data_IF_342068426344
#
_entry.id   IF_342068426344
#
_cell.length_a   1.000
_cell.length_b   1.000
_cell.length_c   1.000
_cell.angle_alpha   90.00
_cell.angle_beta   90.00
_cell.angle_gamma   90.00
#
_symmetry.space_group_name_H-M   'P 1'
#
loop_
_entity.id
_entity.type
_entity.pdbx_description
1 polymer ?
#
# COMPACT_ATOMS: atom_id res chain seq x y z
N UNK A 1 -17.39 -6.37 -16.96
CA UNK A 1 -15.69 -6.06 -17.17
C UNK A 1 -15.13 -5.20 -16.33
N UNK A 2 -14.35 -5.47 -15.67
CA UNK A 2 -12.88 -5.19 -14.66
C UNK A 2 -12.87 -3.48 -15.77
N UNK A 3 -12.58 -2.40 -14.78
CA UNK A 3 -12.06 -1.50 -15.31
C UNK A 3 -10.71 -1.21 -16.02
N UNK A 4 -9.69 -1.90 -15.57
CA UNK A 4 -8.57 -2.24 -16.70
C UNK A 4 -9.21 -2.62 -18.00
N UNK A 5 -10.30 -3.02 -18.37
CA UNK A 5 -10.57 -4.01 -19.61
C UNK A 5 -11.12 -3.12 -20.26
N UNK A 6 -12.05 -2.15 -19.39
CA UNK A 6 -12.44 -0.95 -20.15
C UNK A 6 -11.25 0.79 -20.29
N UNK A 7 -10.49 0.78 -19.61
CA UNK A 7 -10.00 1.76 -19.94
C UNK A 7 -8.46 1.33 -19.94
N UNK A 8 -7.72 0.12 -19.94
CA UNK A 8 -6.43 -0.24 -19.72
C UNK A 8 -5.80 0.02 -20.84
N UNK A 9 -6.10 -0.50 -21.90
CA UNK A 9 -5.26 -0.45 -23.04
C UNK A 9 -5.17 1.25 -24.11
N UNK A 10 -6.51 1.87 -23.39
CA UNK A 10 -6.54 4.06 -24.29
C UNK A 10 -5.28 4.45 -22.93
N UNK A 11 -5.02 4.50 -21.98
CA UNK A 11 -4.78 4.62 -21.17
C UNK A 11 -2.64 4.85 -21.40
N UNK A 12 -2.56 3.56 -21.56
CA UNK A 12 -1.51 2.85 -22.16
C UNK A 12 -0.67 3.82 -23.63
N UNK A 13 -1.97 3.51 -25.11
CA UNK A 13 -2.13 4.15 -26.03
C UNK A 13 -1.97 5.98 -25.59
N UNK A 14 -2.33 6.43 -24.94
CA UNK A 14 -1.84 7.72 -24.40
C UNK A 14 -0.93 7.82 -23.88
N UNK A 15 0.16 7.08 -23.45
CA UNK A 15 1.15 6.67 -23.15
C UNK A 15 1.66 6.64 -21.36
N UNK A 16 0.57 6.34 -20.83
CA UNK A 16 0.45 5.95 -19.17
C UNK A 16 0.66 4.55 -18.96
N UNK A 17 1.23 4.26 -17.82
CA UNK A 17 2.20 3.01 -17.61
C UNK A 17 0.81 2.43 -17.24
N UNK A 18 -0.63 1.70 -17.61
CA UNK A 18 -1.89 1.73 -16.90
C UNK A 18 -0.98 0.06 -15.88
N UNK A 19 -1.80 -0.61 -14.96
CA UNK A 19 -1.48 -1.60 -14.35
C UNK A 19 -2.37 -1.99 -13.96
N UNK A 20 -3.32 -3.12 -13.79
CA UNK A 20 -4.52 -4.12 -13.33
C UNK A 20 -4.34 -3.70 -11.54
N UNK A 21 -5.04 -3.75 -10.86
CA UNK A 21 -5.54 -2.79 -9.26
C UNK A 21 -6.24 -4.60 -9.20
N UNK A 22 -6.30 -5.42 -7.95
CA UNK A 22 -6.84 -6.66 -7.56
C UNK A 22 -8.12 -5.80 -6.80
N UNK A 23 -9.56 -6.47 -7.17
CA UNK A 23 -10.80 -6.21 -6.73
C UNK A 23 -10.41 -6.28 -5.24
N UNK A 24 -11.49 -5.62 -4.62
CA UNK A 24 -11.48 -4.73 -3.23
C UNK A 24 -10.34 -4.31 -2.59
N UNK A 25 -8.96 -4.00 -3.68
CA UNK A 25 -8.04 -3.63 -2.93
C UNK A 25 -7.34 -2.27 -3.76
N UNK A 26 -6.45 -1.81 -3.32
CA UNK A 26 -5.30 -0.86 -3.82
C UNK A 26 -4.06 -1.42 -4.67
N UNK A 27 -4.35 -2.99 -4.62
CA UNK A 27 -2.82 -3.67 -4.52
C UNK A 27 -2.93 -3.79 -6.31
N UNK A 28 -1.59 -3.78 -6.78
CA UNK A 28 -1.19 -4.11 -8.45
C UNK A 28 -2.01 -5.41 -7.94
N UNK A 29 -2.53 -6.04 -9.05
CA UNK A 29 -2.82 -7.62 -9.44
C UNK A 29 -3.73 -7.84 -10.25
N UNK A 30 -4.03 -9.45 -10.82
CA UNK A 30 -5.01 -9.57 -11.92
C UNK A 30 -5.69 -11.00 -11.48
N UNK A 31 -6.67 -11.22 -12.11
CA UNK A 31 -7.54 -12.27 -12.32
C UNK A 31 -6.67 -13.06 -13.16
N UNK A 32 -6.08 -14.62 -12.74
CA UNK A 32 -6.09 -15.59 -13.38
C UNK A 32 -6.38 -17.47 -13.02
N UNK A 33 -6.27 -17.75 -14.02
CA UNK A 33 -7.24 -18.95 -13.44
C UNK A 33 -7.66 -19.06 -12.52
N UNK A 34 -8.27 -18.48 -12.06
CA UNK A 34 -9.67 -18.90 -10.85
C UNK A 34 -9.36 -18.29 -9.25
N UNK A 35 -7.97 -17.65 -9.47
CA UNK A 35 -7.13 -16.67 -8.40
C UNK A 35 -6.69 -15.35 -8.55
N UNK A 36 -6.48 -14.54 -7.99
CA UNK A 36 -5.79 -13.59 -7.94
C UNK A 36 -4.66 -13.54 -7.50
N UNK A 37 -3.57 -12.98 -8.88
CA UNK A 37 -2.27 -13.08 -8.82
C UNK A 37 -1.56 -11.37 -8.37
N UNK A 38 -1.03 -11.25 -7.39
CA UNK A 38 -0.27 -10.05 -7.22
C UNK A 38 1.02 -9.89 -8.58
N UNK A 39 0.78 -8.42 -9.17
CA UNK A 39 1.64 -8.02 -10.12
C UNK A 39 2.83 -7.42 -9.14
N UNK A 40 3.99 -9.07 -9.38
CA UNK A 40 5.08 -8.63 -9.03
C UNK A 40 5.97 -8.03 -9.62
N UNK A 41 7.65 -7.09 -8.92
CA UNK A 41 7.94 -6.15 -9.76
C UNK A 41 7.51 -4.94 -11.19
N UNK A 42 6.11 -4.71 -10.38
CA UNK A 42 5.18 -3.97 -11.50
C UNK A 42 6.05 -2.65 -11.97
N UNK A 43 7.26 -1.80 -10.57
CA UNK A 43 8.09 -0.71 -10.68
C UNK A 43 9.70 -0.64 -11.50
N UNK A 44 9.66 -2.12 -12.16
CA UNK A 44 10.51 -2.41 -12.80
C UNK A 44 10.19 -2.73 -14.23
N UNK A 45 8.90 -2.95 -14.19
CA UNK A 45 8.34 -4.48 -15.45
C UNK A 45 8.76 -3.07 -16.35
N UNK A 46 7.95 -2.27 -16.11
CA UNK A 46 7.98 -0.35 -17.38
C UNK A 46 9.20 0.17 -17.30
N UNK A 47 10.36 -0.32 -16.74
CA UNK A 47 11.37 0.55 -16.97
C UNK A 47 12.25 -0.12 -18.29
N UNK A 48 11.55 -1.42 -18.74
CA UNK A 48 12.19 -2.11 -20.26
C UNK A 48 11.28 -1.66 -21.10
N UNK A 49 10.45 -0.62 -21.23
CA UNK A 49 9.46 -0.31 -22.26
C UNK A 49 7.74 -0.77 -21.36
N UNK A 50 7.05 -0.99 -22.40
CA UNK A 50 5.70 -1.29 -21.79
C UNK A 50 5.52 -2.76 -22.06
N UNK A 51 4.66 -3.74 -21.01
CA UNK A 51 4.72 -4.84 -21.15
C UNK A 51 4.28 -5.41 -22.56
N UNK A 52 4.43 -6.72 -23.16
CA UNK A 52 3.64 -7.30 -24.28
C UNK A 52 2.30 -7.50 -24.50
N UNK A 53 1.79 -7.34 -25.75
CA UNK A 53 -0.10 -7.47 -25.43
C UNK A 53 -0.57 -8.50 -24.80
N UNK A 54 0.29 -9.98 -25.17
CA UNK A 54 -0.49 -10.91 -24.74
C UNK A 54 -0.04 -10.86 -22.80
N UNK A 55 0.55 -10.28 -22.54
CA UNK A 55 0.25 -9.85 -21.18
C UNK A 55 -0.71 -9.29 -20.62
N UNK A 56 -1.30 -8.11 -21.35
CA UNK A 56 -1.89 -6.77 -20.58
C UNK A 56 -3.86 -7.36 -21.43
N UNK A 57 -3.56 -8.45 -22.05
CA UNK A 57 -4.88 -9.10 -22.31
C UNK A 57 -5.16 -10.03 -21.56
N UNK A 58 -3.96 -10.61 -20.66
CA UNK A 58 -4.48 -11.57 -19.45
C UNK A 58 -5.09 -10.29 -18.18
N UNK A 59 -4.29 -9.25 -18.30
CA UNK A 59 -4.83 -8.03 -16.87
C UNK A 59 -5.75 -7.59 -17.29
N UNK A 60 -6.80 -7.76 -18.29
CA UNK A 60 -8.16 -7.44 -19.26
C UNK A 60 -9.13 -8.69 -18.36
N UNK A 61 -8.63 -10.12 -18.37
CA UNK A 61 -9.38 -10.73 -17.98
C UNK A 61 -10.10 -10.43 -16.82
N UNK A 62 -11.33 -11.02 -15.66
CA UNK A 62 -11.64 -11.08 -15.02
C UNK A 62 -12.13 -9.34 -14.66
N UNK A 63 -12.75 -9.24 -13.47
CA UNK A 63 -13.12 -7.73 -12.58
C UNK A 63 -11.82 -7.05 -11.90
N UNK A 64 -10.42 -6.97 -12.57
CA UNK A 64 -9.99 -6.24 -12.38
C UNK A 64 -9.40 -4.54 -12.41
N UNK A 65 -9.67 -3.43 -11.59
CA UNK A 65 -9.65 -2.17 -11.29
C UNK A 65 -8.41 -1.41 -12.23
N UNK A 66 -7.88 -0.98 -12.23
CA UNK A 66 -6.91 0.02 -12.91
C UNK A 66 -6.53 0.83 -11.97
N UNK A 67 -5.39 1.04 -12.20
CA UNK A 67 -4.37 2.30 -11.87
C UNK A 67 -2.81 2.48 -12.94
N UNK A 68 -2.21 3.78 -12.64
CA UNK A 68 -1.22 4.09 -13.42
C UNK A 68 0.03 3.87 -12.52
N UNK A 69 1.31 3.67 -12.79
CA UNK A 69 2.10 4.46 -12.30
C UNK A 69 2.75 5.54 -13.07
N UNK A 70 3.58 6.12 -11.75
CA UNK A 70 3.58 7.76 -11.91
C UNK A 70 5.12 7.73 -12.41
N UNK A 71 5.34 8.84 -12.61
CA UNK A 71 6.77 9.10 -13.30
C UNK A 71 7.61 8.27 -14.27
N UNK A 72 8.58 8.93 -14.83
CA UNK A 72 8.94 8.27 -15.62
C UNK A 72 8.16 7.02 -16.59
N UNK A 73 7.61 5.99 -16.33
CA UNK A 73 6.88 5.31 -16.48
C UNK A 73 5.60 5.87 -17.15
N UNK A 74 4.90 6.96 -16.82
CA UNK A 74 3.69 7.72 -17.23
C UNK A 74 4.23 8.94 -18.11
N UNK A 75 5.44 9.10 -18.25
CA UNK A 75 6.39 10.05 -19.01
C UNK A 75 6.57 11.39 -18.39
N UNK A 76 6.71 11.25 -16.98
CA UNK A 76 6.80 12.17 -15.97
C UNK A 76 5.28 12.55 -15.61
N UNK A 77 4.48 11.98 -15.56
CA UNK A 77 3.21 12.03 -15.04
C UNK A 77 3.05 11.84 -13.38
N UNK A 78 2.90 12.96 -12.82
CA UNK A 78 2.84 12.39 -11.15
C UNK A 78 1.45 12.95 -10.64
N UNK A 79 1.16 12.98 -9.23
CA UNK A 79 -0.48 12.77 -8.62
C UNK A 79 -0.21 14.05 -7.13
N UNK A 80 -1.13 15.04 -7.26
CA UNK A 80 -0.89 15.34 -5.50
C UNK A 80 -2.27 14.62 -5.33
N UNK A 81 -2.50 13.96 -4.06
CA UNK A 81 -3.51 13.32 -3.12
C UNK A 81 -3.55 14.05 -2.24
N UNK A 82 -4.65 14.62 -2.09
CA UNK A 82 -5.27 15.77 -1.01
C UNK A 82 -6.46 14.75 0.04
N UNK A 83 -5.74 14.12 0.76
CA UNK A 83 -6.31 12.96 1.77
C UNK A 83 -6.91 13.90 2.79
N UNK A 84 -7.81 14.74 2.88
CA UNK A 84 -8.43 15.23 4.15
C UNK A 84 -9.66 16.52 2.90
N UNK A 85 -11.18 16.60 3.77
CA UNK A 85 -12.04 17.03 3.30
C UNK A 85 -11.79 18.14 4.25
N UNK A 86 -11.19 18.84 4.89
CA UNK A 86 -10.96 20.30 5.34
C UNK A 86 -10.93 21.30 4.55
N UNK A 87 -11.45 22.01 4.35
CA UNK A 87 -11.55 22.98 3.23
C UNK A 87 -10.63 24.42 3.42
N UNK A 88 -10.41 24.37 4.40
CA UNK A 88 -9.32 25.43 4.53
C UNK A 88 -7.39 24.90 3.94
N UNK A 89 -7.55 23.62 4.49
CA UNK A 89 -6.00 23.19 4.21
C UNK A 89 -6.22 22.74 2.19
N UNK A 90 -7.55 22.32 1.64
CA UNK A 90 -7.88 22.23 0.44
C UNK A 90 -7.58 23.15 -0.53
N UNK A 91 -8.01 24.58 0.02
CA UNK A 91 -7.75 25.60 -0.78
C UNK A 91 -6.43 26.37 -0.56
N UNK A 92 -6.06 25.97 0.68
CA UNK A 92 -4.17 26.52 0.85
C UNK A 92 -3.53 25.99 -0.10
N UNK A 93 -3.60 24.37 -0.19
CA UNK A 93 -3.03 23.50 -1.15
C UNK A 93 -3.50 24.08 -2.64
N UNK A 94 -4.66 24.36 -2.78
CA UNK A 94 -5.28 24.71 -4.64
C UNK A 94 -4.88 25.97 -5.16
N UNK A 95 -4.31 26.79 -4.13
CA UNK A 95 -3.63 27.74 -4.04
C UNK A 95 -2.31 27.86 -4.45
N UNK A 96 -1.81 26.85 -4.88
CA UNK A 96 0.04 26.87 -5.06
C UNK A 96 0.08 25.83 -6.18
N UNK A 97 -1.01 25.05 -6.31
CA UNK A 97 -1.02 24.26 -8.12
C UNK A 97 -1.76 24.75 -8.98
N UNK A 98 -1.34 24.60 -10.28
CA UNK A 98 -1.79 25.13 -11.21
C UNK A 98 -3.36 24.48 -11.42
N UNK A 99 -4.02 25.22 -12.03
CA UNK A 99 -5.77 24.56 -12.25
C UNK A 99 -5.32 23.81 -12.99
N UNK A 100 -6.17 21.98 -13.02
CA UNK A 100 -5.54 21.28 -13.87
C UNK A 100 -7.21 20.24 -13.90
N UNK A 101 -7.21 20.01 -15.41
CA UNK A 101 -8.92 19.80 -15.92
C UNK A 101 -8.72 17.89 -15.53
N UNK A 102 -7.60 17.14 -14.94
CA UNK A 102 -7.79 15.77 -14.72
C UNK A 102 -7.68 15.73 -12.97
N UNK A 103 -8.94 15.28 -12.44
CA UNK A 103 -8.77 15.34 -10.74
C UNK A 103 -9.94 14.11 -10.79
N UNK A 104 -9.40 13.59 -9.68
CA UNK A 104 -10.33 12.10 -9.35
C UNK A 104 -10.27 12.28 -7.64
N UNK A 105 -11.71 11.81 -7.46
CA UNK A 105 -12.18 11.80 -6.08
C UNK A 105 -12.47 10.08 -5.77
N UNK A 106 -11.95 9.67 -4.45
CA UNK A 106 -12.30 8.43 -4.10
C UNK A 106 -13.45 8.82 -2.64
N UNK A 107 -12.55 8.19 -1.00
CA UNK A 107 -14.10 8.04 0.08
C UNK A 107 -13.82 9.60 0.25
N UNK A 108 -12.83 10.71 0.25
CA UNK A 108 -12.28 11.52 0.49
C UNK A 108 -11.10 12.66 0.05
N UNK A 109 -11.44 14.19 0.45
CA UNK A 109 -10.01 14.88 -0.52
C UNK A 109 -10.32 14.37 -2.17
N UNK A 110 -9.38 15.21 -2.66
CA UNK A 110 -9.31 15.12 -4.22
C UNK A 110 -7.58 14.75 -4.79
N UNK A 111 -7.63 13.73 -5.61
CA UNK A 111 -6.22 13.38 -6.17
C UNK A 111 -6.18 14.38 -7.71
N UNK A 112 -5.00 15.28 -7.59
CA UNK A 112 -4.95 16.16 -8.83
C UNK A 112 -3.61 15.68 -9.85
N UNK A 113 -3.80 15.95 -10.94
CA UNK A 113 -2.76 15.36 -12.25
C UNK A 113 -1.86 16.07 -12.61
N UNK A 114 -0.83 15.80 -12.66
CA UNK A 114 0.82 17.10 -13.88
C UNK A 114 1.57 16.43 -14.15
N UNK A 115 2.48 17.24 -15.32
CA UNK A 115 3.31 17.33 -15.76
C UNK A 115 4.82 17.16 -14.95
N UNK A 116 5.39 16.33 -14.63
CA UNK A 116 6.58 16.81 -13.41
C UNK A 116 7.91 15.99 -13.59
N UNK A 117 8.57 15.64 -14.76
CA UNK A 117 9.80 14.61 -15.21
C UNK A 117 10.80 15.46 -14.00
N UNK A 118 10.89 16.74 -13.42
CA UNK A 118 11.80 17.07 -12.85
C UNK A 118 11.58 16.71 -11.13
N UNK A 119 10.83 16.03 -11.14
CA UNK A 119 10.74 15.44 -9.54
C UNK A 119 10.68 13.64 -9.62
N UNK A 120 11.86 13.33 -8.09
CA UNK A 120 12.67 12.19 -8.41
C UNK A 120 12.45 11.27 -7.02
N UNK A 121 11.49 12.23 -6.25
CA UNK A 121 10.82 11.36 -4.93
C UNK A 121 9.41 11.48 -5.12
N UNK A 122 8.56 10.63 -4.24
CA UNK A 122 7.39 10.99 -3.56
C UNK A 122 7.77 11.63 -2.34
N UNK A 123 6.97 12.63 -1.97
CA UNK A 123 7.14 13.52 -0.46
C UNK A 123 5.60 13.06 0.09
N UNK A 124 5.37 12.97 1.60
CA UNK A 124 4.28 13.45 2.26
C UNK A 124 3.95 14.40 3.05
N UNK A 125 3.36 14.86 3.64
CA UNK A 125 2.83 15.78 4.60
C UNK A 125 1.47 15.53 5.60
N UNK A 126 2.39 15.79 6.46
CA UNK A 126 1.30 15.11 7.82
C UNK A 126 0.96 15.80 8.81
N UNK A 127 -0.04 16.43 9.57
CA UNK A 127 -0.36 17.72 10.53
C UNK A 127 -1.23 16.30 11.44
N UNK A 128 -0.59 16.80 12.66
CA UNK A 128 -0.76 16.06 14.20
C UNK A 128 -0.50 14.45 13.62
N UNK A 129 0.32 13.57 12.89
CA UNK A 129 0.12 12.61 12.83
C UNK A 129 -0.68 12.38 11.81
N UNK A 130 -1.27 12.27 11.42
CA UNK A 130 -2.51 12.36 10.05
C UNK A 130 -1.93 12.66 9.07
N UNK A 131 -1.51 12.03 7.64
CA UNK A 131 -1.48 12.47 6.52
C UNK A 131 -2.94 13.17 5.79
N UNK A 132 -2.00 14.27 4.98
CA UNK A 132 -2.95 15.40 4.34
C UNK A 132 -2.70 15.79 2.50
N UNK A 133 -1.20 15.19 2.75
CA UNK A 133 -1.25 15.49 1.56
C UNK A 133 0.17 14.97 0.74
N UNK A 134 -0.14 14.08 -0.03
CA UNK A 134 1.00 13.10 -0.71
C UNK A 134 1.85 13.67 -2.50
N UNK A 135 2.64 14.04 -2.93
CA UNK A 135 3.23 13.98 -3.99
C UNK A 135 3.25 12.59 -4.12
N UNK A 136 2.81 11.81 -4.78
CA UNK A 136 3.07 10.66 -5.91
C UNK A 136 4.06 10.51 -7.13
N UNK A 137 5.02 10.35 -6.75
CA UNK A 137 6.36 10.54 -7.41
C UNK A 137 6.63 9.64 -8.76
N UNK A 138 7.57 9.31 -8.98
CA UNK A 138 8.24 7.85 -9.41
C UNK A 138 8.07 6.66 -8.79
N UNK A 139 7.79 5.84 -9.60
CA UNK A 139 7.56 4.43 -8.81
C UNK A 139 6.70 3.92 -8.06
N UNK A 140 5.77 5.18 -7.49
CA UNK A 140 4.39 4.87 -7.25
C UNK A 140 3.45 4.86 -8.03
N UNK A 141 2.14 4.35 -7.69
CA UNK A 141 0.90 4.12 -8.61
C UNK A 141 -0.64 4.60 -8.10
N UNK A 142 -1.20 5.12 -8.47
CA UNK A 142 -2.46 5.57 -8.09
C UNK A 142 -3.64 5.17 -8.86
N UNK A 143 -4.55 4.33 -7.77
CA UNK A 143 -5.68 4.14 -9.00
C UNK A 143 -6.83 4.99 -9.33
N UNK A 144 -7.16 4.10 -10.26
CA UNK A 144 -8.00 5.01 -11.29
C UNK A 144 -9.75 4.94 -11.68
N UNK A 145 -10.89 6.09 -12.00
CA UNK A 145 -11.72 5.61 -12.29
C UNK A 145 -11.45 4.69 -13.41
N UNK A 146 -13.15 3.43 -13.42
CA UNK A 146 -13.99 3.66 -12.42
C UNK A 146 -13.67 2.27 -11.42
N UNK A 147 -12.31 2.30 -10.97
CA UNK A 147 -11.97 1.36 -9.86
C UNK A 147 -13.06 1.75 -8.97
N UNK A 148 -13.63 0.45 -8.15
CA UNK A 148 -13.98 0.25 -6.44
C UNK A 148 -13.38 0.45 -5.93
N UNK A 149 -13.22 1.54 -5.05
CA UNK A 149 -12.89 1.70 -3.40
C UNK A 149 -12.76 1.08 -2.58
N UNK A 150 -12.05 0.40 -2.12
CA UNK A 150 -11.65 -0.76 -1.10
C UNK A 150 -12.91 -0.97 0.05
N UNK A 151 -12.74 0.52 0.35
CA UNK A 151 -13.38 0.80 1.82
C UNK A 151 -14.79 1.43 1.77
N UNK A 152 -15.37 1.89 0.49
CA UNK A 152 -16.74 2.40 0.34
C UNK A 152 -17.01 1.89 -0.69
N UNK A 153 -16.82 0.70 -1.68
CA UNK A 153 -17.49 -0.16 -2.58
C UNK A 153 -17.82 0.84 -3.46
N UNK A 154 -17.71 2.28 -3.27
CA UNK A 154 -18.25 3.06 -4.47
C UNK A 154 -17.57 2.96 -5.38
N UNK A 155 -17.47 3.43 -6.53
CA UNK A 155 -16.25 3.78 -7.70
C UNK A 155 -15.41 5.08 -7.53
N UNK A 156 -14.30 5.25 -7.86
CA UNK A 156 -13.54 6.30 -7.46
C UNK A 156 -13.99 6.93 -9.22
N UNK A 157 -14.11 8.32 -8.92
CA UNK A 157 -14.94 9.30 -10.16
C UNK A 157 -13.59 9.91 -10.43
N UNK A 158 -14.31 10.81 -11.85
CA UNK A 158 -13.43 11.83 -12.17
C UNK A 158 -14.04 13.22 -11.67
N UNK A 159 -14.21 14.14 -11.00
CA UNK A 159 -14.06 15.38 -10.90
C UNK A 159 -13.72 16.60 -11.78
N UNK A 160 -12.77 16.39 -12.23
CA UNK A 160 -12.41 17.30 -13.55
C UNK A 160 -13.01 17.07 -14.49
N UNK A 161 -12.74 18.22 -15.60
CA UNK A 161 -14.02 18.24 -17.04
C UNK A 161 -13.12 17.08 -17.75
N UNK A 162 -12.05 16.63 -17.37
CA UNK A 162 -11.40 15.53 -18.58
C UNK A 162 -11.05 14.33 -17.37
N UNK A 163 -10.91 13.27 -18.55
CA UNK A 163 -10.01 12.17 -17.91
C UNK A 163 -8.70 11.50 -18.51
N UNK A 164 -7.67 10.60 -17.43
CA UNK A 164 -6.67 10.58 -18.27
C UNK A 164 -6.72 10.32 -19.34
N UNK A 165 -7.62 8.91 -20.03
CA UNK A 165 -7.48 8.27 -21.10
C UNK A 165 -7.82 9.31 -22.17
N UNK A 166 -8.00 10.37 -22.32
CA UNK A 166 -8.95 11.56 -23.11
C UNK A 166 -7.34 12.38 -23.54
N UNK A 167 -6.28 12.23 -22.73
CA UNK A 167 -5.15 13.62 -22.75
C UNK A 167 -3.77 12.39 -23.00
N UNK A 168 -2.72 12.86 -23.51
CA UNK A 168 -1.38 12.78 -23.60
C UNK A 168 -0.53 13.26 -22.02
N UNK A 169 -0.18 12.47 -21.42
CA UNK A 169 1.21 13.13 -20.46
C UNK A 169 1.84 14.69 -20.36
N UNK A 170 1.83 15.40 -22.00
CA UNK A 170 2.32 16.35 -22.30
C UNK A 170 1.25 17.45 -22.12
N UNK A 171 -0.13 17.05 -22.21
CA UNK A 171 -1.15 18.38 -21.96
C UNK A 171 -1.96 18.36 -20.44
N UNK A 172 -1.07 17.42 -19.72
CA UNK A 172 -1.12 17.91 -18.08
C UNK A 172 -0.54 19.53 -17.74
N UNK A 173 -0.87 20.19 -16.79
CA UNK A 173 -0.65 21.58 -16.80
C UNK A 173 1.28 20.71 -16.08
N UNK A 174 2.26 21.62 -15.85
CA UNK A 174 3.36 21.42 -15.11
C UNK A 174 3.25 21.94 -14.19
N UNK A 175 3.90 21.16 -13.10
CA UNK A 175 4.26 21.87 -11.69
C UNK A 175 5.58 22.69 -11.88
N UNK A 176 6.05 23.30 -10.95
CA UNK A 176 7.04 24.40 -10.92
C UNK A 176 8.12 23.32 -10.03
N UNK A 177 9.11 23.53 -9.87
CA UNK A 177 10.67 23.14 -9.40
C UNK A 177 10.44 23.13 -7.64
N UNK A 178 9.93 23.99 -7.72
CA UNK A 178 9.81 24.20 -5.92
C UNK A 178 8.50 23.68 -5.39
N UNK A 179 7.63 22.75 -6.16
CA UNK A 179 6.21 22.81 -5.23
C UNK A 179 6.37 22.05 -4.06
N UNK A 180 7.30 21.31 -4.03
CA UNK A 180 7.44 21.08 -2.59
C UNK A 180 7.62 21.56 -1.18
N UNK A 181 8.44 23.03 -1.28
CA UNK A 181 8.91 23.61 -0.39
C UNK A 181 7.25 24.67 -0.69
N UNK A 182 7.10 24.67 -1.84
CA UNK A 182 5.08 25.65 -1.70
C UNK A 182 4.01 25.04 -0.88
N UNK A 183 4.34 23.57 -1.09
CA UNK A 183 3.15 22.98 -0.46
C UNK A 183 3.66 22.89 1.11
N UNK A 184 4.88 22.66 1.72
CA UNK A 184 5.22 22.78 2.90
C UNK A 184 5.30 24.26 3.44
N UNK A 185 5.18 25.08 2.90
CA UNK A 185 4.64 26.44 2.94
C UNK A 185 3.49 26.73 3.58
N UNK A 186 2.57 26.42 2.32
CA UNK A 186 1.59 25.99 2.68
C UNK A 186 0.52 25.71 4.02
N UNK A 187 1.15 24.80 4.17
CA UNK A 187 0.76 23.43 4.97
C UNK A 187 1.22 24.14 6.79
N UNK A 188 2.36 24.98 6.81
CA UNK A 188 2.83 25.45 7.65
C UNK A 188 2.06 26.34 9.51
N UNK A 189 0.68 26.89 8.90
CA UNK A 189 -0.28 27.81 9.19
C UNK A 189 -0.87 26.51 9.98
N UNK A 190 -1.31 25.12 9.38
CA UNK A 190 -1.99 24.54 10.06
C UNK A 190 -1.36 23.27 10.80
N UNK A 191 -0.08 23.73 11.19
CA UNK A 191 0.86 22.99 12.11
C UNK A 191 1.68 21.62 11.79
N UNK A 192 1.72 21.96 10.25
CA UNK A 192 2.59 21.17 9.91
C UNK A 192 4.31 21.90 9.89
N UNK A 193 4.97 20.78 10.64
CA UNK A 193 6.25 20.89 10.42
C UNK A 193 7.49 20.39 9.73
N UNK A 194 7.73 20.91 9.02
CA UNK A 194 9.38 20.60 7.95
C UNK A 194 10.11 20.07 9.17
N UNK A 195 10.25 18.51 8.75
CA UNK A 195 11.61 18.33 9.15
C UNK A 195 12.94 18.86 8.93
N UNK A 196 13.75 18.79 9.37
CA UNK A 196 14.81 19.77 8.86
C UNK A 196 15.13 19.67 7.71
N UNK A 197 15.68 19.96 6.43
CA UNK A 197 16.26 19.86 5.44
C UNK A 197 17.40 19.31 5.16
N UNK A 198 18.18 18.70 6.18
CA UNK A 198 18.95 17.81 6.35
C UNK A 198 19.04 16.36 6.09
N UNK A 199 17.64 16.06 6.30
CA UNK A 199 16.84 14.85 6.11
C UNK A 199 16.21 14.10 4.72
N UNK A 200 16.61 14.64 3.87
CA UNK A 200 16.03 14.24 2.44
C UNK A 200 17.17 13.67 1.76
N UNK A 201 17.46 12.39 1.49
CA UNK A 201 17.78 11.43 0.05
C UNK A 201 17.54 10.24 1.08
N UNK A 202 16.78 9.44 0.27
CA UNK A 202 16.72 8.09 0.05
C UNK A 202 15.82 7.60 0.84
N UNK A 203 14.45 6.97 0.57
CA UNK A 203 13.59 5.95 1.06
C UNK A 203 13.01 6.31 2.54
N UNK A 204 12.30 6.89 2.75
CA UNK A 204 11.25 7.49 3.22
C UNK A 204 11.64 6.94 5.03
N UNK A 205 12.45 6.63 5.50
CA UNK A 205 12.66 6.99 7.02
C UNK A 205 13.66 7.68 8.03
N UNK A 206 13.81 8.24 8.13
CA UNK A 206 14.36 9.09 9.71
C UNK A 206 15.44 8.25 9.90
N UNK A 207 16.77 9.09 9.32
CA UNK A 207 17.85 7.97 9.34
C UNK A 207 18.27 7.52 11.00
N UNK A 208 17.29 8.32 11.97
CA UNK A 208 17.94 7.94 13.31
C UNK A 208 16.55 7.57 13.39
N UNK A 209 15.50 7.15 13.05
CA UNK A 209 14.35 6.18 13.68
C UNK A 209 15.15 5.22 14.66
N UNK A 210 13.91 4.97 15.40
CA UNK A 210 14.53 4.28 16.37
C UNK A 210 14.39 2.43 15.59
N UNK A 211 13.23 2.62 14.17
CA UNK A 211 13.03 1.51 14.02
C UNK A 211 14.07 1.24 13.07
N UNK A 212 14.79 2.07 12.26
CA UNK A 212 15.76 2.21 11.46
C UNK A 212 17.22 1.32 11.88
N UNK A 213 17.98 2.27 12.97
CA UNK A 213 18.44 1.75 13.86
C UNK A 213 18.42 0.44 14.21
N UNK A 214 17.30 -0.49 14.95
CA UNK A 214 16.77 -1.67 15.39
C UNK A 214 17.12 -2.88 13.58
N UNK A 215 17.00 -2.50 12.96
CA UNK A 215 16.74 -2.92 11.63
C UNK A 215 18.16 -2.75 11.08
N UNK A 216 18.75 -2.05 10.95
CA UNK A 216 20.32 -2.06 10.54
C UNK A 216 21.23 -2.71 11.80
N UNK A 217 20.92 -2.64 12.83
CA UNK A 217 21.35 -3.32 14.19
C UNK A 217 21.16 -4.99 13.81
N UNK A 218 20.00 -5.12 13.64
CA UNK A 218 19.94 -6.75 13.19
C UNK A 218 20.18 -7.00 12.14
N UNK A 219 20.33 -6.54 10.70
CA UNK A 219 20.99 -7.02 9.62
C UNK A 219 22.68 -6.68 10.36
N UNK A 220 23.24 -6.29 11.12
CA UNK A 220 24.09 -6.57 11.27
C UNK A 220 24.47 -7.74 12.42
N UNK A 221 23.48 -8.32 13.21
CA UNK A 221 23.76 -9.53 14.27
C UNK A 221 22.62 -10.33 13.99
N UNK A 222 22.77 -11.28 12.77
CA UNK A 222 21.46 -11.96 12.40
C UNK A 222 21.83 -13.12 13.06
N UNK A 223 22.97 -13.85 13.71
CA UNK A 223 22.77 -14.90 14.22
C UNK A 223 22.13 -14.84 15.70
N UNK A 224 22.08 -13.48 15.86
CA UNK A 224 21.57 -13.39 17.60
C UNK A 224 19.62 -13.91 17.22
N UNK A 225 18.95 -13.23 16.54
CA UNK A 225 17.73 -13.61 16.10
C UNK A 225 17.49 -14.20 15.53
N UNK A 226 17.95 -14.37 14.27
CA UNK A 226 17.22 -15.36 13.32
C UNK A 226 17.11 -17.19 13.18
N UNK A 227 17.90 -17.34 14.57
CA UNK A 227 17.79 -19.19 14.64
C UNK A 227 16.43 -19.03 15.46
N UNK A 228 16.19 -18.09 16.44
CA UNK A 228 15.12 -18.41 17.13
C UNK A 228 14.08 -17.61 16.57
N UNK A 229 13.80 -17.65 15.40
CA UNK A 229 12.41 -17.38 14.61
C UNK A 229 11.88 -18.48 14.62
N UNK A 230 12.54 -19.65 14.58
CA UNK A 230 11.83 -20.95 14.02
C UNK A 230 11.48 -21.57 12.95
N UNK A 231 12.41 -20.87 11.71
CA UNK A 231 12.03 -21.17 9.97
C UNK A 231 12.25 -22.12 9.89
N UNK A 232 11.12 -22.75 8.65
CA UNK A 232 11.59 -24.34 8.44
C UNK A 232 12.41 -24.24 7.79
N UNK A 233 12.92 -25.48 8.04
CA UNK A 233 14.75 -25.63 7.06
C UNK A 233 15.55 -24.48 7.11
N UNK A 234 15.32 -23.51 8.07
CA UNK A 234 16.38 -22.50 8.40
C UNK A 234 18.00 -23.20 8.63
N UNK A 235 18.65 -22.61 7.49
CA UNK A 235 20.06 -23.43 7.47
C UNK A 235 21.20 -22.18 7.54
N UNK A 236 22.23 -22.25 8.38
CA UNK A 236 23.34 -21.05 8.16
C UNK A 236 24.04 -21.44 6.88
N UNK A 237 24.38 -20.51 5.97
CA UNK A 237 25.67 -19.82 4.74
C UNK A 237 26.63 -19.25 5.64
N UNK A 238 27.61 -19.20 4.19
CA UNK A 238 28.47 -18.36 4.48
C UNK A 238 28.31 -16.77 4.66
N UNK A 239 27.18 -16.24 4.01
CA UNK A 239 26.61 -15.17 4.39
C UNK A 239 25.45 -14.47 5.15
N UNK A 240 24.70 -15.44 5.81
CA UNK A 240 23.39 -15.49 6.58
C UNK A 240 22.66 -16.82 6.46
N UNK A 241 21.66 -16.39 6.47
CA UNK A 241 20.62 -17.32 6.63
C UNK A 241 20.04 -18.19 5.68
N UNK A 242 19.18 -18.90 5.49
CA UNK A 242 18.25 -19.46 4.32
C UNK A 242 17.36 -20.50 4.70
N UNK A 243 15.92 -19.92 4.25
CA UNK A 243 14.72 -20.92 4.98
C UNK A 243 13.46 -21.15 3.52
N UNK A 244 12.62 -21.49 4.12
CA UNK A 244 11.70 -21.77 3.21
C UNK A 244 10.41 -20.74 4.03
N UNK A 245 9.67 -20.01 3.13
CA UNK A 245 8.72 -18.83 4.25
C UNK A 245 7.46 -19.71 4.38
N UNK A 246 7.23 -20.12 4.99
CA UNK A 246 5.62 -20.59 5.47
C UNK A 246 4.65 -19.59 5.55
N UNK A 247 4.65 -18.84 5.40
CA UNK A 247 3.34 -17.83 5.54
C UNK A 247 2.71 -17.57 4.70
N UNK A 248 3.32 -17.95 3.06
CA UNK A 248 2.59 -18.12 2.17
C UNK A 248 2.53 -19.70 1.57
N UNK A 249 1.53 -19.56 0.47
CA UNK A 249 1.41 -20.55 -0.12
C UNK A 249 2.98 -20.91 -1.17
N UNK A 250 3.19 -22.38 -1.88
CA UNK A 250 4.30 -22.28 -2.57
C UNK A 250 3.67 -21.62 -4.06
N UNK A 251 4.59 -21.03 -4.55
CA UNK A 251 3.86 -20.70 -5.97
C UNK A 251 4.46 -21.49 -7.18
N UNK A 252 4.32 -23.33 -6.71
CA UNK A 252 4.81 -23.97 -7.81
C UNK A 252 3.63 -24.89 -7.21
N UNK A 253 3.10 -24.99 -6.30
CA UNK A 253 2.08 -26.05 -5.76
C UNK A 253 2.88 -27.09 -4.84
N UNK A 254 4.54 -26.83 -4.63
CA UNK A 254 4.91 -27.79 -3.96
C UNK A 254 4.79 -28.14 -2.17
N UNK A 255 4.58 -29.36 -1.93
CA UNK A 255 4.44 -29.52 -0.48
C UNK A 255 5.42 -28.91 0.33
N UNK A 256 5.46 -28.64 1.69
CA UNK A 256 6.48 -27.60 2.26
C UNK A 256 8.19 -28.63 2.39
N UNK A 257 8.16 -29.78 2.48
CA UNK A 257 9.45 -30.38 2.73
C UNK A 257 9.88 -30.41 0.90
N UNK A 258 9.20 -30.38 0.04
CA UNK A 258 9.94 -30.20 -1.44
C UNK A 258 9.98 -28.58 -1.73
N UNK A 259 9.89 -27.35 -0.86
CA UNK A 259 10.03 -26.24 -1.57
C UNK A 259 11.58 -25.83 -1.44
N UNK A 260 11.69 -24.70 -2.41
CA UNK A 260 13.42 -24.61 -2.38
C UNK A 260 13.24 -23.08 -0.92
N UNK A 261 14.54 -23.18 -0.84
CA UNK A 261 14.91 -22.29 0.27
C UNK A 261 15.17 -20.64 -0.73
N UNK A 262 13.96 -20.37 -0.56
CA UNK A 262 13.46 -19.17 -1.37
C UNK A 262 13.90 -17.92 -0.89
N UNK A 263 14.00 -17.69 0.64
CA UNK A 263 14.06 -16.95 1.76
C UNK A 263 15.60 -16.68 2.14
N UNK A 264 16.34 -15.93 1.54
CA UNK A 264 17.29 -15.26 2.05
C UNK A 264 17.78 -14.17 3.05
N UNK A 265 18.43 -14.26 4.25
CA UNK A 265 18.53 -13.10 4.71
C UNK A 265 20.00 -13.21 5.45
N UNK A 266 20.41 -12.16 4.51
CA UNK A 266 22.19 -11.72 4.75
C UNK A 266 22.27 -10.18 5.18
N UNK A 267 23.46 -9.94 5.63
CA UNK A 267 23.52 -8.37 6.45
C UNK A 267 23.10 -7.15 5.44
N UNK A 268 23.39 -7.33 3.96
CA UNK A 268 22.56 -6.54 2.91
C UNK A 268 21.17 -6.60 2.55
N UNK A 269 20.56 -7.55 3.23
CA UNK A 269 19.09 -7.52 3.19
C UNK A 269 18.34 -8.89 2.97
N UNK A 270 17.02 -8.59 3.68
CA UNK A 270 16.05 -9.85 3.72
C UNK A 270 15.16 -10.35 1.91
N UNK A 271 15.52 -11.26 1.51
CA UNK A 271 14.62 -11.18 0.03
C UNK A 271 13.81 -13.04 0.35
N UNK A 272 12.68 -13.25 -0.19
CA UNK A 272 12.07 -14.23 -0.55
C UNK A 272 12.16 -14.46 -1.93
N UNK A 273 13.04 -15.00 -2.79
CA UNK A 273 13.09 -15.39 -4.12
C UNK A 273 11.58 -15.82 -4.83
N UNK A 274 10.94 -16.49 -3.94
CA UNK A 274 9.53 -17.24 -4.32
C UNK A 274 8.45 -16.42 -4.53
N UNK A 275 8.59 -14.92 -3.83
CA UNK A 275 7.47 -13.87 -4.00
C UNK A 275 8.04 -12.70 -4.77
N UNK A 276 9.68 -12.97 -4.57
CA UNK A 276 10.42 -11.29 -5.14
C UNK A 276 9.85 -10.49 -4.24
N UNK A 277 10.23 -10.69 -2.87
CA UNK A 277 9.16 -9.81 -1.52
C UNK A 277 10.45 -9.40 -0.50
N UNK A 278 10.95 -7.95 -0.91
CA UNK A 278 11.93 -8.10 0.44
C UNK A 278 11.11 -7.51 2.06
N UNK A 279 12.25 -7.58 3.12
CA UNK A 279 11.73 -7.69 4.19
C UNK A 279 12.64 -6.99 4.67
N UNK A 280 12.15 -5.94 5.73
CA UNK A 280 13.03 -5.51 7.00
C UNK A 280 13.02 -6.58 8.19
N UNK A 281 14.24 -6.91 8.78
CA UNK A 281 14.01 -7.30 10.12
C UNK A 281 12.51 -7.60 10.94
N UNK A 282 12.11 -6.17 11.25
CA UNK A 282 11.02 -6.37 11.88
C UNK A 282 10.08 -7.27 11.19
N UNK A 283 9.61 -6.73 9.65
CA UNK A 283 8.52 -7.23 8.82
C UNK A 283 8.92 -8.77 8.55
N UNK A 284 10.05 -9.35 8.71
CA UNK A 284 10.33 -10.68 8.88
C UNK A 284 9.75 -11.49 10.38
N UNK A 285 10.22 -11.04 11.38
CA UNK A 285 9.52 -11.20 12.51
C UNK A 285 8.43 -10.97 12.48
N UNK A 286 7.27 -9.81 12.06
CA UNK A 286 6.12 -9.79 12.37
C UNK A 286 5.34 -11.29 11.54
N UNK A 287 5.68 -11.57 10.24
CA UNK A 287 4.93 -12.57 9.36
C UNK A 287 5.49 -13.65 9.40
N UNK A 288 7.12 -14.13 10.18
CA UNK A 288 7.43 -15.45 10.69
C UNK A 288 6.53 -15.38 12.00
N UNK A 289 6.43 -14.67 12.85
CA UNK A 289 5.86 -15.03 14.09
C UNK A 289 4.09 -14.28 14.60
N UNK A 290 3.35 -14.15 13.18
CA UNK A 290 2.62 -13.99 13.31
C UNK A 290 2.44 -12.75 14.54
N UNK A 291 2.55 -11.86 14.69
CA UNK A 291 2.63 -10.82 15.70
C UNK A 291 2.57 -9.75 14.69
N UNK A 292 1.86 -8.33 15.78
CA UNK A 292 2.23 -6.95 15.83
C UNK A 292 3.68 -6.33 15.78
N UNK A 293 3.62 -5.22 15.17
CA UNK A 293 5.22 -4.14 15.16
C UNK A 293 5.56 -4.23 16.48
N UNK A 294 4.47 -3.92 17.93
CA UNK A 294 5.41 -3.96 18.98
C UNK A 294 6.16 -4.99 19.20
N UNK A 295 5.78 -6.42 19.50
CA UNK A 295 5.78 -7.29 19.51
C UNK A 295 7.24 -7.96 18.60
N UNK A 296 7.16 -7.65 17.54
CA UNK A 296 8.37 -7.50 16.87
C UNK A 296 9.20 -6.72 17.27
N UNK A 297 9.08 -5.54 17.76
CA UNK A 297 10.11 -4.54 18.22
C UNK A 297 10.50 -5.31 19.22
N UNK A 298 10.05 -5.59 20.02
CA UNK A 298 10.22 -6.19 21.41
C UNK A 298 11.15 -7.29 21.29
N UNK A 299 10.81 -8.48 20.13
CA UNK A 299 11.54 -9.68 20.15
C UNK A 299 13.33 -8.97 19.97
N UNK A 300 13.23 -8.35 18.80
CA UNK A 300 14.74 -8.30 18.58
C UNK A 300 15.43 -7.62 19.40
N UNK A 301 14.57 -6.23 20.09
CA UNK A 301 15.10 -5.64 21.06
C UNK A 301 16.18 -5.84 22.24
N UNK A 302 15.03 -6.91 22.84
CA UNK A 302 15.86 -7.92 23.77
C UNK A 302 16.62 -9.02 23.14
N UNK A 303 16.95 -9.05 21.53
CA UNK A 303 17.71 -10.21 21.96
C UNK A 303 19.41 -9.31 21.05
N UNK A 304 19.18 -8.53 20.82
CA UNK A 304 20.09 -7.57 20.50
C UNK A 304 20.96 -6.49 21.45
N UNK A 305 19.82 -6.25 22.37
CA UNK A 305 20.14 -5.73 23.76
C UNK A 305 20.05 -4.04 22.89
N UNK A 306 19.11 -3.75 22.48
CA UNK A 306 18.82 -2.13 21.97
C UNK A 306 17.55 -2.07 23.38
N UNK A 307 18.61 -0.52 24.11
CA UNK A 307 18.16 0.29 24.53
C UNK A 307 17.16 1.28 24.00
N UNK A 308 16.70 1.71 22.61
CA UNK A 308 15.80 2.58 22.37
C UNK A 308 14.54 2.80 22.87
N UNK A 309 14.32 3.91 23.29
CA UNK A 309 12.89 4.09 24.20
C UNK A 309 12.29 4.48 22.16
N UNK A 310 10.89 3.33 22.05
CA UNK A 310 10.11 3.72 21.87
C UNK A 310 9.07 4.32 22.26
N UNK A 311 9.06 6.07 22.00
CA UNK A 311 7.62 7.07 22.26
C UNK A 311 6.97 6.16 21.95
N UNK A 312 6.50 5.14 22.01
CA UNK A 312 4.93 4.55 21.38
C UNK A 312 3.79 5.48 22.11
N UNK A 313 3.05 6.50 20.64
CA UNK A 313 1.88 6.81 21.06
C UNK A 313 0.89 5.64 21.44
N UNK A 314 0.73 5.57 22.18
CA UNK A 314 -0.27 4.15 23.08
C UNK A 314 -1.91 4.72 21.86
N UNK A 315 -2.27 3.38 21.57
CA UNK A 315 -3.29 3.35 20.74
C UNK A 315 -4.23 4.35 21.28
N UNK A 316 -5.41 4.45 20.48
CA UNK A 316 -6.64 5.37 21.49
C UNK A 316 -7.24 3.95 21.96
N UNK A 317 -7.20 3.94 23.62
CA UNK A 317 -8.02 2.95 24.17
C UNK A 317 -9.08 2.72 22.86
N UNK A 318 -9.31 0.87 23.25
CA UNK A 318 -10.46 0.49 22.12
C UNK A 318 -11.72 0.84 22.93
N UNK A 319 -12.87 1.48 21.91
CA UNK A 319 -14.35 1.84 22.73
C UNK A 319 -14.64 0.75 23.24
N UNK A 320 -14.90 1.03 24.83
CA UNK A 320 -15.67 -0.05 25.58
C UNK A 320 -16.34 -0.95 24.98
N UNK A 321 -16.41 -2.23 25.00
CA UNK A 321 -17.53 -3.20 24.61
C UNK A 321 -18.65 -2.46 25.33
N UNK A 322 -19.48 -2.22 24.23
CA UNK A 322 -21.19 -2.48 24.70
C UNK A 322 -21.77 -3.51 25.62
N UNK A 323 -21.93 -3.35 27.03
CA UNK A 323 -22.32 -4.21 27.90
C UNK A 323 -23.30 -4.94 27.13
N UNK A 324 -23.40 -6.24 27.46
CA UNK A 324 -24.18 -6.92 26.55
C UNK A 324 -25.65 -6.96 27.42
N UNK A 325 -26.45 -6.10 26.89
CA UNK A 325 -28.01 -6.44 27.12
C UNK A 325 -27.95 -7.89 27.38
N UNK A 326 -28.58 -8.44 28.41
CA UNK A 326 -28.89 -9.72 28.77
C UNK A 326 -30.37 -10.03 28.14
N UNK A 327 -30.24 -10.93 27.44
CA UNK A 327 -31.30 -11.44 26.54
C UNK A 327 -32.75 -11.36 27.05
N UNK A 328 -33.72 -11.03 26.57
CA UNK A 328 -35.04 -11.23 27.15
C UNK A 328 -35.44 -12.70 27.52
N UNK A 329 -35.73 -13.13 29.15
CA UNK A 329 -36.15 -14.48 28.80
C UNK A 329 -37.63 -14.82 28.17
N UNK A 330 -37.48 -15.59 27.40
CA UNK A 330 -38.30 -16.61 26.62
C UNK A 330 -39.45 -17.23 27.76
N UNK A 331 -40.48 -16.88 28.10
CA UNK A 331 -41.52 -17.58 28.87
C UNK A 331 -42.40 -18.98 27.89
N UNK A 332 -42.62 -19.98 29.02
CA UNK A 332 -42.66 -21.05 28.03
C UNK A 332 -43.85 -21.23 27.07
N UNK A 333 -43.91 -21.62 26.03
CA UNK A 333 -44.82 -21.65 25.39
C UNK A 333 -45.93 -22.61 25.94
N UNK A 334 -47.12 -22.35 26.25
CA UNK A 334 -48.25 -23.24 26.93
C UNK A 334 -48.66 -24.35 26.15
N UNK A 335 -48.50 -25.79 26.11
CA UNK A 335 -48.91 -27.00 25.78
C UNK A 335 -50.50 -26.68 24.64
N UNK A 336 -50.43 -26.10 23.70
CA UNK A 336 -52.25 -26.25 23.03
C UNK A 336 -52.65 -27.83 23.32
N UNK A 337 -53.87 -28.06 24.07
CA UNK A 337 -54.65 -29.10 24.44
C UNK A 337 -55.08 -29.16 22.80
N UNK A 338 -55.08 -30.40 22.69
CA UNK A 338 -55.78 -31.02 21.61
C UNK A 338 -57.50 -31.28 21.57
N UNK A 339 -58.52 -30.66 20.63
CA UNK A 339 -59.95 -30.58 20.82
C UNK A 339 -60.01 -31.62 19.91
N UNK A 340 -60.96 -32.71 20.02
CA UNK A 340 -61.49 -33.90 19.11
C UNK A 340 -62.46 -33.39 18.57
N UNK A 341 -62.58 -33.69 16.96
CA UNK A 341 -63.47 -33.08 15.76
C UNK A 341 -65.09 -33.43 15.93
N UNK A 342 -65.45 -33.06 15.50
CA UNK A 342 -67.13 -32.99 15.06
C UNK A 342 -66.96 -33.37 13.58
N UNK A 343 -67.69 -34.93 13.01
CA UNK A 343 -68.11 -34.88 11.70
C UNK A 343 -69.43 -34.24 11.27
N UNK A 344 -69.85 -33.83 10.05
CA UNK A 344 -70.39 -33.92 9.38
C UNK A 344 -70.50 -33.25 7.94
#
# INVERSE_FOLDING_TARGET
MGAYAQIGERLIERGFAAIPIMAGTKRPGFWHAGQWLGLSNWQRRFKRGMPPEAERLRWAEGDSGVGIITGPASRGTVAIDIDTDDQKIMAAIAAMLPPTPIKKRGAKGETLFYYAPHIQASTSWSIDGHRVVDLIGPGRQTVLPPTQHPDTGLPYTWTGTSALEDIEPSELPELAADIVASISAALTPFGYQSADPQATCGNGGDEDSPHRQLNDLALGNLSAWVPALGLYRCRRTKLGFEAVPMWRPSTTGRPPEKRHLNLKIVPAGIRDFGADQGYTPLDLVMVALCCDLQSAWQYLSERLGFAGNATMVEPPAAPAEPKAQAAPQREPLEAFTHVPGVVG
#
